data_IF_978100318816
#
_entry.id   IF_978100318816
#
_cell.length_a   1.000
_cell.length_b   1.000
_cell.length_c   1.000
_cell.angle_alpha   90.00
_cell.angle_beta   90.00
_cell.angle_gamma   90.00
#
_symmetry.space_group_name_H-M   'P 1'
#
loop_
_entity.id
_entity.type
_entity.pdbx_description
1 polymer ?
#
# COMPACT_ATOMS: atom_id res chain seq x y z
N UNK A 1 14.75 -5.93 -5.90
CA UNK A 1 13.65 -6.54 -4.55
C UNK A 1 13.03 -7.84 -6.28
N UNK A 2 12.56 -9.55 -5.41
CA UNK A 2 11.94 -10.20 -6.09
C UNK A 2 10.52 -9.77 -6.65
N UNK A 3 10.24 -10.16 -7.55
CA UNK A 3 8.77 -9.91 -7.96
C UNK A 3 8.33 -11.59 -7.73
N UNK A 4 8.11 -11.70 -6.44
CA UNK A 4 7.49 -13.43 -5.62
C UNK A 4 5.99 -12.29 -5.29
N UNK A 5 4.74 -12.84 -6.02
CA UNK A 5 3.78 -12.89 -5.78
C UNK A 5 3.64 -12.95 -4.46
N UNK A 6 3.02 -12.21 -3.95
CA UNK A 6 2.38 -12.26 -1.76
C UNK A 6 3.23 -12.33 -1.15
N UNK A 7 4.42 -11.27 -1.76
CA UNK A 7 5.98 -10.86 -0.74
C UNK A 7 5.64 -9.54 -0.35
N UNK A 8 4.63 -9.56 0.23
CA UNK A 8 4.59 -7.71 0.78
C UNK A 8 4.71 -7.89 2.41
N UNK A 9 5.49 -6.87 2.72
CA UNK A 9 5.75 -6.78 3.98
C UNK A 9 5.81 -5.48 4.73
N UNK A 10 6.36 -5.16 6.23
CA UNK A 10 5.91 -3.99 6.66
C UNK A 10 6.18 -2.40 5.69
N UNK A 11 7.26 -2.85 4.93
CA UNK A 11 7.80 -1.25 3.90
C UNK A 11 6.43 -0.49 3.81
N UNK A 12 5.28 -1.13 2.83
CA UNK A 12 4.02 -0.14 2.36
C UNK A 12 3.66 -0.01 3.80
N UNK A 13 2.92 -0.57 4.40
CA UNK A 13 2.53 0.05 5.78
C UNK A 13 2.74 0.82 6.72
N UNK A 14 4.63 0.95 6.88
CA UNK A 14 4.95 1.99 7.56
C UNK A 14 5.22 3.29 6.65
N UNK A 15 5.28 2.95 5.36
CA UNK A 15 5.02 4.52 4.28
C UNK A 15 3.60 5.24 4.86
N UNK A 16 2.09 4.11 4.84
CA UNK A 16 1.12 4.59 5.08
C UNK A 16 0.91 4.82 6.84
N UNK A 17 1.21 4.69 7.47
CA UNK A 17 1.65 5.41 9.06
C UNK A 17 2.32 6.05 8.67
N UNK A 18 3.63 6.57 8.08
CA UNK A 18 4.05 7.65 7.69
C UNK A 18 3.06 9.44 7.22
N UNK A 19 2.20 8.76 7.17
CA UNK A 19 1.39 9.51 5.84
C UNK A 19 2.07 9.84 4.32
N UNK A 20 2.70 9.22 4.30
CA UNK A 20 3.89 9.00 2.96
C UNK A 20 3.13 8.36 1.54
N UNK A 21 3.06 8.77 0.41
CA UNK A 21 2.51 8.27 -0.65
C UNK A 21 4.02 6.65 -0.94
N UNK A 22 4.17 5.48 -1.07
CA UNK A 22 4.65 4.31 -1.34
C UNK A 22 5.03 4.62 -2.71
N UNK A 23 6.70 4.89 -3.14
CA UNK A 23 6.71 4.29 -4.77
C UNK A 23 6.76 2.36 -4.13
N UNK A 24 5.89 2.05 -4.77
CA UNK A 24 5.95 0.42 -4.85
C UNK A 24 6.79 -0.50 -5.57
N UNK A 25 7.46 -0.90 -5.67
CA UNK A 25 8.27 -2.35 -6.38
C UNK A 25 8.81 -3.65 -5.69
N UNK A 26 7.33 -4.23 -5.36
CA UNK A 26 7.46 -5.81 -4.91
C UNK A 26 6.48 -6.72 -5.65
N UNK A 27 5.88 -7.27 -4.58
CA UNK A 27 4.49 -8.44 -5.27
C UNK A 27 3.63 -7.89 -6.79
N UNK A 28 3.99 -8.56 -7.74
CA UNK A 28 3.05 -8.28 -9.04
C UNK A 28 1.47 -8.02 -8.74
N UNK A 29 0.98 -8.90 -7.37
CA UNK A 29 -0.12 -9.01 -7.42
C UNK A 29 -0.36 -8.09 -6.52
N UNK A 30 0.35 -6.95 -6.20
CA UNK A 30 -0.38 -5.97 -4.58
C UNK A 30 -1.49 -5.63 -4.51
N UNK A 31 -1.88 -5.73 -5.76
CA UNK A 31 -3.57 -4.70 -6.26
C UNK A 31 -4.77 -5.35 -5.66
N UNK A 32 -4.28 -6.80 -4.94
CA UNK A 32 -5.25 -8.00 -4.16
C UNK A 32 -5.60 -7.50 -3.25
N UNK A 33 -4.51 -7.02 -2.09
CA UNK A 33 -4.38 -6.45 -1.32
C UNK A 33 -4.71 -4.97 -0.72
N UNK A 34 -4.05 -4.23 -1.61
CA UNK A 34 -3.86 -2.55 -1.72
C UNK A 34 -4.35 -2.20 -2.84
N UNK A 35 -5.16 -1.35 -2.62
CA UNK A 35 -5.73 -0.10 -3.56
C UNK A 35 -4.68 0.23 -4.41
N UNK A 36 -5.10 0.06 -6.27
CA UNK A 36 -3.93 0.80 -6.32
C UNK A 36 -3.76 2.40 -6.29
N UNK A 37 -5.09 2.85 -6.04
CA UNK A 37 -4.64 4.48 -5.50
C UNK A 37 -4.36 5.08 -4.61
N UNK A 38 -3.70 3.71 -3.62
CA UNK A 38 -3.27 4.28 -2.61
C UNK A 38 -1.81 4.28 -2.47
N UNK A 39 -0.60 3.69 -3.59
CA UNK A 39 0.40 4.18 -3.67
C UNK A 39 0.91 3.91 -5.25
N UNK A 40 2.30 5.03 -5.59
CA UNK A 40 2.74 4.88 -6.85
C UNK A 40 3.32 3.74 -7.66
N UNK A 41 2.89 2.65 -7.87
CA UNK A 41 3.21 1.64 -8.95
C UNK A 41 4.45 1.89 -9.89
N UNK A 42 6.15 1.36 -9.55
CA UNK A 42 6.52 1.43 -10.26
C UNK A 42 7.03 0.93 -11.80
N UNK A 43 5.94 -0.53 -11.22
CA UNK A 43 5.87 -1.43 -13.00
C UNK A 43 5.35 -0.10 -13.94
N UNK A 44 4.31 0.90 -13.67
CA UNK A 44 3.35 1.50 -14.83
C UNK A 44 4.35 2.78 -15.56
N UNK A 45 5.89 2.85 -14.85
CA UNK A 45 6.82 3.84 -16.02
C UNK A 45 7.67 2.70 -16.83
N UNK A 46 8.10 1.50 -15.97
CA UNK A 46 9.06 0.87 -17.01
C UNK A 46 10.42 1.36 -16.66
N UNK A 47 10.97 2.66 -16.89
CA UNK A 47 11.81 3.15 -16.53
C UNK A 47 12.22 4.72 -15.38
N UNK A 48 13.05 4.85 -14.71
CA UNK A 48 12.92 6.18 -14.15
C UNK A 48 13.36 7.46 -14.18
N UNK A 49 13.76 7.62 -15.30
CA UNK A 49 13.02 9.59 -15.77
C UNK A 49 11.80 9.27 -16.38
N UNK A 50 10.97 8.49 -16.99
CA UNK A 50 9.43 8.54 -16.73
C UNK A 50 8.77 8.74 -15.28
N UNK A 51 9.36 8.12 -14.23
CA UNK A 51 8.83 8.01 -13.25
C UNK A 51 9.08 9.72 -12.16
N UNK A 52 10.99 9.92 -13.00
CA UNK A 52 10.99 11.48 -12.62
C UNK A 52 10.10 12.42 -12.90
N UNK A 53 9.54 12.56 -14.03
CA UNK A 53 8.79 13.47 -15.15
C UNK A 53 7.48 13.51 -14.50
N UNK A 54 7.01 12.06 -14.03
CA UNK A 54 5.27 11.75 -13.63
C UNK A 54 5.93 12.57 -11.98
N UNK A 55 6.53 12.37 -11.26
CA UNK A 55 6.36 13.15 -9.73
C UNK A 55 6.83 13.99 -9.84
N UNK A 56 7.92 15.03 -10.79
CA UNK A 56 7.89 16.15 -11.26
C UNK A 56 6.68 17.07 -11.33
N UNK A 57 5.54 16.19 -12.18
CA UNK A 57 4.36 16.90 -12.35
C UNK A 57 3.53 16.35 -11.37
N UNK A 58 3.55 16.10 -10.44
CA UNK A 58 2.58 15.64 -9.64
C UNK A 58 2.02 16.56 -8.76
N UNK A 59 0.83 16.98 -9.17
CA UNK A 59 0.13 18.36 -8.09
C UNK A 59 0.19 17.82 -6.59
N UNK A 60 -0.16 18.91 -5.76
CA UNK A 60 -0.71 18.57 -4.35
C UNK A 60 -1.78 18.13 -3.96
N UNK A 61 -2.65 18.55 -4.90
CA UNK A 61 -3.80 17.93 -4.97
C UNK A 61 -3.71 16.42 -5.50
N UNK A 62 -3.39 16.07 -6.45
CA UNK A 62 -3.32 14.52 -6.77
C UNK A 62 -2.52 14.01 -5.90
N UNK A 63 -1.43 14.67 -4.62
CA UNK A 63 -0.68 13.66 -4.03
C UNK A 63 -1.94 13.63 -2.62
N UNK A 64 -2.29 14.74 -2.16
CA UNK A 64 -3.66 14.71 -0.92
C UNK A 64 -4.93 13.75 -1.41
N UNK A 65 -5.21 13.64 -3.00
CA UNK A 65 -5.90 12.40 -2.85
C UNK A 65 -5.29 11.20 -2.53
N UNK A 66 -3.90 10.53 -3.11
CA UNK A 66 -3.14 9.26 -2.51
C UNK A 66 -3.53 9.31 -1.21
N UNK A 67 -3.09 10.45 -0.23
CA UNK A 67 -3.12 10.42 1.53
C UNK A 67 -4.30 10.20 1.59
N UNK A 68 -5.77 10.96 1.06
CA UNK A 68 -6.96 10.16 1.85
C UNK A 68 -7.26 8.94 1.04
N UNK A 69 -6.98 7.83 -0.04
CA UNK A 69 -7.00 7.05 -0.16
C UNK A 69 -6.32 6.05 0.77
N UNK A 70 -5.24 6.58 1.15
CA UNK A 70 -4.36 5.52 2.37
C UNK A 70 -5.22 5.71 3.13
N UNK A 71 -5.64 7.11 3.84
CA UNK A 71 -6.43 6.99 5.33
C UNK A 71 -7.76 6.32 5.15
N UNK A 72 -8.35 6.09 4.19
CA UNK A 72 -9.58 5.63 4.31
C UNK A 72 -9.34 4.02 3.72
N UNK A 73 -8.49 3.61 3.21
CA UNK A 73 -8.03 2.19 3.32
C UNK A 73 -7.46 1.39 4.72
N UNK A 74 -6.50 2.53 5.13
CA UNK A 74 -6.43 2.08 6.25
C UNK A 74 -7.69 1.96 7.65
N UNK A 75 -8.96 2.08 7.31
CA UNK A 75 -9.69 2.21 8.45
C UNK A 75 -10.61 0.90 8.56
N UNK A 76 -10.22 0.03 6.99
CA UNK A 76 -11.22 -1.10 6.53
C UNK A 76 -10.82 -2.55 7.14
N UNK A 77 -11.68 -3.14 7.49
CA UNK A 77 -10.94 -4.42 8.03
C UNK A 77 -9.96 -5.13 7.28
N UNK A 78 -9.70 -4.87 6.09
CA UNK A 78 -8.66 -5.55 4.89
C UNK A 78 -7.17 -5.45 5.12
N UNK A 79 -6.95 -3.98 5.75
CA UNK A 79 -6.02 -3.61 6.02
C UNK A 79 -5.76 -3.40 7.88
N UNK A 80 -6.66 -3.75 8.58
CA UNK A 80 -6.35 -4.14 9.88
C UNK A 80 -5.58 -6.00 10.02
N UNK A 81 -6.10 -6.63 8.80
CA UNK A 81 -5.50 -7.96 8.94
C UNK A 81 -4.04 -8.10 8.49
N UNK A 82 -3.45 -6.80 8.36
CA UNK A 82 -1.79 -6.38 8.71
C UNK A 82 -1.61 -5.98 9.76
N UNK A 83 -1.68 -5.76 10.59
CA UNK A 83 -1.18 -5.32 11.95
C UNK A 83 -1.58 -6.82 13.17
N UNK A 84 -0.56 -6.67 13.72
CA UNK A 84 -0.42 -7.40 14.83
C UNK A 84 -1.56 -7.77 15.68
N UNK A 85 -2.43 -6.38 16.59
CA UNK A 85 -3.04 -6.20 17.81
C UNK A 85 -4.18 -6.83 17.14
N UNK A 86 -4.79 -7.05 15.57
CA UNK A 86 -5.84 -7.55 15.23
C UNK A 86 -5.75 -8.91 15.37
N UNK A 87 -4.67 -9.80 14.76
CA UNK A 87 -4.65 -11.18 14.52
C UNK A 87 -5.19 -11.51 15.77
N UNK A 88 -4.59 -11.47 17.34
CA UNK A 88 -5.05 -12.29 18.47
C UNK A 88 -6.28 -12.57 18.70
N UNK A 89 -7.05 -10.58 18.28
CA UNK A 89 -8.58 -10.91 18.57
C UNK A 89 -9.38 -11.57 17.76
N UNK A 90 -9.19 -11.27 16.35
CA UNK A 90 -9.58 -12.09 15.53
C UNK A 90 -9.36 -13.51 15.69
N UNK A 91 -8.38 -14.00 15.95
CA UNK A 91 -8.33 -15.49 16.23
C UNK A 91 -8.93 -16.16 17.49
N UNK A 92 -8.24 -15.54 18.24
CA UNK A 92 -9.41 -16.04 19.53
C UNK A 92 -11.06 -16.12 19.50
N UNK A 93 -11.56 -14.84 18.70
CA UNK A 93 -12.91 -14.48 18.51
C UNK A 93 -13.61 -16.16 17.74
N UNK A 94 -12.60 -16.28 16.70
CA UNK A 94 -13.12 -17.50 15.48
C UNK A 94 -12.47 -18.75 15.85
N UNK A 95 -12.08 -18.87 16.74
CA UNK A 95 -11.71 -20.18 17.20
C UNK A 95 -12.46 -21.73 17.33
N UNK A 96 -13.93 -20.89 18.70
CA UNK A 96 -15.10 -21.31 18.58
C UNK A 96 -16.55 -21.61 17.95
N UNK A 97 -16.07 -21.42 16.34
CA UNK A 97 -17.17 -21.54 15.25
C UNK A 97 -16.80 -23.01 14.30
#
# INVERSE_FOLDING_TARGET
MSDTPGYITEKIWDSFKAKSVPIYWGASNITDYVPKNCFIDYRDFGDFQILEKFLSNLTEREYNTYIQNIESFMQTQEAKKWFDHYWATDFLENLGK
#
